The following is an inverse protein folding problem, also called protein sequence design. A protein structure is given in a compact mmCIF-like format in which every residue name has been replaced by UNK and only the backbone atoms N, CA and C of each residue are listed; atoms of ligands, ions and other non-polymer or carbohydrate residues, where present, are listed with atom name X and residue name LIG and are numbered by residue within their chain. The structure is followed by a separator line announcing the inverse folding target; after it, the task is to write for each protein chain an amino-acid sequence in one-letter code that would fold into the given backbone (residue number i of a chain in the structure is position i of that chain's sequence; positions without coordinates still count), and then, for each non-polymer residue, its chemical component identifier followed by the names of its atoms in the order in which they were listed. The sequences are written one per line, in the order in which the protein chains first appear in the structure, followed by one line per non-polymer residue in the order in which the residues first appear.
data_IF_083989251896
#
_entry.id   IF_083989251896
#
_cell.length_a   1.000
_cell.length_b   1.000
_cell.length_c   1.000
_cell.angle_alpha   90.00
_cell.angle_beta   90.00
_cell.angle_gamma   90.00
#
_symmetry.space_group_name_H-M   'P 1'
#
loop_
_entity.id
_entity.type
_entity.pdbx_description
1 polymer ?
#
# COMPACT_ATOMS: atom_id res chain seq x y z
N UNK A 1 -3.75 -30.50 3.89
CA UNK A 1 -4.22 -29.04 4.01
C UNK A 1 -4.50 -27.90 3.03
N UNK A 2 -5.41 -27.81 2.46
CA UNK A 2 -5.28 -26.86 1.33
C UNK A 2 -5.32 -25.26 1.87
N UNK A 3 -4.45 -24.73 1.78
CA UNK A 3 -4.59 -23.08 1.93
C UNK A 3 -4.92 -22.38 1.33
N UNK A 4 -5.38 -22.73 -0.15
CA UNK A 4 -5.46 -21.43 -1.28
C UNK A 4 -6.45 -20.53 -1.00
N UNK A 5 -6.67 -19.20 -1.40
CA UNK A 5 -7.56 -18.12 -1.27
C UNK A 5 -7.50 -17.75 -2.58
N UNK A 6 -8.68 -16.85 -2.31
CA UNK A 6 -9.06 -15.99 -3.65
C UNK A 6 -9.31 -14.55 -2.99
N UNK A 7 -8.81 -13.65 -3.67
CA UNK A 7 -9.26 -12.11 -3.44
C UNK A 7 -9.97 -11.61 -4.99
N UNK A 8 -10.86 -11.25 -5.22
CA UNK A 8 -11.14 -11.08 -6.69
C UNK A 8 -10.77 -11.96 -7.73
N UNK A 9 -9.76 -12.36 -8.98
CA UNK A 9 -9.26 -12.39 -9.68
C UNK A 9 -7.96 -13.20 -9.07
N UNK A 10 -7.38 -12.86 -8.10
CA UNK A 10 -5.99 -12.98 -7.70
C UNK A 10 -5.91 -14.30 -6.48
N UNK A 11 -5.40 -15.71 -7.00
CA UNK A 11 -5.99 -16.43 -6.78
C UNK A 11 -4.27 -16.82 -5.74
N UNK A 12 -3.96 -17.00 -4.35
CA UNK A 12 -2.87 -17.01 -3.73
C UNK A 12 -2.57 -18.76 -2.98
N UNK A 13 -1.56 -19.27 -3.44
CA UNK A 13 -1.61 -20.21 -2.57
C UNK A 13 -1.75 -20.72 -1.22
N UNK A 14 -1.35 -19.74 -0.62
CA UNK A 14 -1.75 -19.56 1.14
C UNK A 14 -2.03 -17.86 1.23
N UNK A 15 -2.52 -17.72 2.49
CA UNK A 15 -2.82 -16.35 2.67
C UNK A 15 -1.77 -15.25 3.25
N UNK A 16 -0.87 -15.81 3.06
CA UNK A 16 0.31 -15.53 3.26
C UNK A 16 1.02 -13.92 2.77
N UNK A 17 0.80 -13.12 2.87
CA UNK A 17 1.70 -11.93 2.05
C UNK A 17 2.40 -11.15 3.04
N UNK A 18 3.20 -9.92 2.26
CA UNK A 18 3.66 -8.95 2.99
C UNK A 18 3.55 -7.79 2.98
N UNK A 19 3.54 -7.00 3.44
CA UNK A 19 3.02 -5.46 3.56
C UNK A 19 3.61 -4.50 2.37
N UNK A 20 2.82 -3.66 1.82
CA UNK A 20 3.59 -2.66 0.58
C UNK A 20 4.65 -1.41 1.54
N UNK A 21 5.61 -1.73 1.09
CA UNK A 21 6.75 -1.10 2.31
C UNK A 21 7.79 -1.50 2.54
N UNK A 22 6.99 -2.89 3.66
CA UNK A 22 7.88 -3.31 4.33
C UNK A 22 8.75 -4.54 3.98
N UNK A 23 8.89 -4.62 2.41
CA UNK A 23 9.75 -5.77 1.52
C UNK A 23 10.16 -5.45 0.15
N UNK A 24 10.46 -3.65 0.36
CA UNK A 24 11.00 -3.26 -0.65
C UNK A 24 10.26 -3.75 -1.86
N UNK A 25 10.97 -3.88 -2.93
CA UNK A 25 10.66 -4.82 -4.35
C UNK A 25 11.28 -6.49 -4.61
N UNK A 26 11.37 -6.66 -3.52
CA UNK A 26 11.86 -8.50 -2.95
C UNK A 26 13.04 -8.39 -2.86
N UNK A 27 13.51 -8.04 -4.08
CA UNK A 27 14.92 -9.03 -4.63
C UNK A 27 15.95 -8.90 -3.52
N UNK A 28 16.18 -7.66 -2.27
CA UNK A 28 17.17 -7.87 -1.28
C UNK A 28 16.63 -8.96 -0.42
N UNK A 29 15.66 -9.40 -0.25
CA UNK A 29 14.79 -10.40 0.84
C UNK A 29 14.66 -11.75 -0.26
N UNK A 30 15.03 -11.61 -1.53
CA UNK A 30 15.30 -13.30 -1.90
C UNK A 30 16.81 -13.79 -1.71
N UNK A 31 17.90 -13.40 -1.17
CA UNK A 31 18.46 -14.00 -0.46
C UNK A 31 18.49 -14.42 1.23
N UNK A 32 17.70 -14.09 1.66
CA UNK A 32 17.33 -14.02 3.19
C UNK A 32 16.11 -15.61 3.56
N UNK A 33 15.53 -15.31 1.99
CA UNK A 33 14.11 -16.25 2.49
C UNK A 33 13.48 -16.81 1.06
N UNK A 34 13.19 -18.06 0.77
CA UNK A 34 12.35 -18.29 -0.55
C UNK A 34 11.05 -17.54 -0.89
N UNK A 35 11.01 -16.67 -1.78
CA UNK A 35 9.97 -15.62 -1.51
C UNK A 35 8.71 -16.50 -2.01
N UNK A 36 8.88 -17.59 -3.12
CA UNK A 36 7.73 -18.44 -3.80
C UNK A 36 6.82 -19.29 -2.67
N UNK A 37 7.49 -19.36 -1.50
CA UNK A 37 6.69 -19.83 -0.09
C UNK A 37 5.66 -18.77 0.35
N UNK A 38 5.72 -17.72 0.00
CA UNK A 38 4.75 -16.61 0.33
C UNK A 38 3.52 -17.30 -0.73
N UNK A 39 2.04 -16.65 -0.52
CA UNK A 39 0.98 -16.53 -1.41
C UNK A 39 0.90 -15.48 -2.25
N UNK A 40 1.26 -14.11 -1.91
CA UNK A 40 1.59 -12.98 -2.72
C UNK A 40 3.29 -12.17 -2.48
N UNK A 41 3.61 -11.41 -3.12
CA UNK A 41 4.55 -10.16 -2.87
C UNK A 41 4.00 -9.28 -2.65
N UNK A 42 3.35 -8.26 -2.20
CA UNK A 42 3.26 -6.89 -2.28
C UNK A 42 4.38 -5.80 -2.43
N UNK A 43 4.99 -5.16 -3.49
CA UNK A 43 5.72 -4.39 -4.01
C UNK A 43 5.39 -3.07 -3.08
N UNK A 44 6.39 -2.23 -2.86
CA UNK A 44 6.28 -0.89 -2.09
C UNK A 44 5.50 0.11 -3.25
N UNK A 45 5.04 1.28 -2.87
CA UNK A 45 4.55 2.18 -3.74
C UNK A 45 4.45 2.72 -4.21
N UNK A 46 4.25 2.48 -6.15
CA UNK A 46 4.75 3.23 -7.27
C UNK A 46 3.85 4.36 -7.47
N UNK A 47 3.99 5.47 -7.64
CA UNK A 47 3.43 6.42 -8.65
C UNK A 47 4.55 6.57 -10.27
N UNK A 48 3.45 7.50 -10.68
CA UNK A 48 3.79 7.75 -12.06
C UNK A 48 4.39 8.16 -12.30
N UNK A 49 5.56 9.50 -11.64
CA UNK A 49 6.91 10.15 -11.60
C UNK A 49 8.12 9.45 -10.54
N UNK A 50 9.27 9.66 -10.58
CA UNK A 50 9.97 9.66 -9.51
C UNK A 50 9.83 10.20 -8.05
N UNK A 51 10.23 9.68 -7.06
CA UNK A 51 10.07 10.68 -6.05
C UNK A 51 11.18 10.24 -4.89
N UNK A 52 11.60 11.45 -4.32
CA UNK A 52 13.14 11.29 -3.45
C UNK A 52 13.30 10.47 -2.41
N UNK A 53 11.77 10.91 -1.70
CA UNK A 53 11.31 10.64 -0.51
C UNK A 53 11.81 12.23 0.66
N UNK A 54 11.63 11.41 1.84
CA UNK A 54 12.41 12.82 3.01
C UNK A 54 13.49 12.55 3.42
N UNK A 55 13.92 13.54 4.49
CA UNK A 55 15.04 13.44 4.92
C UNK A 55 15.16 12.68 5.84
N UNK A 56 16.65 12.32 5.86
CA UNK A 56 16.83 11.28 7.49
C UNK A 56 17.29 12.28 8.80
N UNK A 57 16.85 11.84 10.06
CA UNK A 57 16.04 9.90 10.24
C UNK A 57 14.70 10.14 9.84
N UNK A 58 14.52 8.99 9.30
CA UNK A 58 13.22 8.59 9.03
C UNK A 58 12.45 7.75 9.31
N UNK A 59 12.97 6.55 10.07
CA UNK A 59 12.68 5.70 10.81
C UNK A 59 12.55 5.64 12.06
N UNK A 60 12.35 4.84 13.33
CA UNK A 60 12.39 5.20 14.49
C UNK A 60 11.49 4.07 15.08
N UNK A 61 12.86 2.67 16.05
CA UNK A 61 12.14 1.83 16.50
C UNK A 61 11.41 2.50 18.09
N UNK A 62 10.00 1.68 18.43
CA UNK A 62 9.36 1.89 19.62
C UNK A 62 8.79 0.43 19.94
N UNK A 63 8.36 1.10 21.07
CA UNK A 63 8.26 -0.35 22.10
C UNK A 63 7.14 -1.45 21.20
N UNK A 64 7.25 -2.61 20.55
CA UNK A 64 6.54 -3.39 19.48
C UNK A 64 6.54 -2.83 18.22
N UNK A 65 7.37 -2.03 17.78
CA UNK A 65 6.56 -1.02 16.84
C UNK A 65 7.41 -0.52 15.95
N UNK A 66 7.67 0.12 14.96
CA UNK A 66 8.19 1.30 14.21
C UNK A 66 7.57 2.14 14.20
N UNK A 67 8.24 3.05 14.06
CA UNK A 67 7.44 4.49 12.92
C UNK A 67 8.57 4.94 11.46
N UNK A 68 8.14 5.53 10.94
CA UNK A 68 8.62 5.72 9.70
C UNK A 68 8.00 6.94 8.76
N UNK A 69 8.79 7.55 8.25
CA UNK A 69 8.28 8.89 7.37
C UNK A 69 9.71 8.78 5.79
N UNK A 70 9.41 7.91 5.36
CA UNK A 70 10.43 7.56 4.22
C UNK A 70 9.23 8.26 3.08
N UNK A 71 8.30 8.85 3.16
CA UNK A 71 7.68 9.77 2.00
C UNK A 71 7.63 9.32 0.86
N UNK A 72 7.16 7.67 0.22
CA UNK A 72 6.76 7.68 -0.55
C UNK A 72 7.99 7.35 -1.28
N UNK A 73 9.07 7.45 -1.26
CA UNK A 73 10.24 7.26 -1.94
C UNK A 73 10.18 5.72 -3.20
N UNK A 74 10.07 6.38 -4.17
CA UNK A 74 10.00 5.21 -5.27
C UNK A 74 10.76 6.02 -6.83
N UNK A 75 10.71 5.08 -7.72
CA UNK A 75 11.58 5.17 -8.32
C UNK A 75 10.62 5.50 -10.13
N UNK A 76 9.57 5.28 -9.75
CA UNK A 76 8.43 6.01 -10.37
C UNK A 76 7.61 4.47 -11.48
N UNK A 77 7.18 4.71 -12.74
CA UNK A 77 6.54 3.52 -13.24
C UNK A 77 7.71 2.90 -14.03
N UNK A 78 8.16 4.38 -14.87
CA UNK A 78 9.19 3.43 -15.80
C UNK A 78 10.77 2.76 -14.96
N UNK A 79 11.23 3.94 -14.08
CA UNK A 79 12.17 3.18 -13.30
C UNK A 79 11.71 2.07 -12.58
N UNK A 80 10.56 1.87 -12.57
CA UNK A 80 10.44 -0.04 -11.58
C UNK A 80 10.49 -1.08 -12.83
N UNK A 81 9.92 -0.71 -14.06
CA UNK A 81 9.67 -1.71 -15.02
C UNK A 81 11.04 -1.85 -15.49
N UNK A 82 11.89 -1.15 -15.87
CA UNK A 82 13.22 -1.04 -16.10
C UNK A 82 14.02 -1.78 -15.33
N UNK A 83 13.90 -1.76 -13.77
CA UNK A 83 14.81 -1.93 -12.72
C UNK A 83 14.26 -3.69 -12.22
N UNK A 84 13.49 -3.18 -11.52
CA UNK A 84 12.80 -4.43 -10.58
C UNK A 84 11.71 -5.31 -11.10
N UNK A 85 10.90 -5.34 -12.37
CA UNK A 85 10.17 -5.48 -13.07
C UNK A 85 10.95 -7.14 -13.35
N UNK A 86 11.90 -7.01 -14.44
CA UNK A 86 12.62 -8.07 -14.13
C UNK A 86 12.90 -9.24 -13.54
N UNK A 87 13.05 -9.03 -11.95
CA UNK A 87 13.34 -10.24 -11.15
C UNK A 87 11.72 -10.45 -10.95
N UNK A 88 10.68 -10.01 -10.81
CA UNK A 88 9.45 -9.93 -10.01
C UNK A 88 8.56 -10.65 -10.86
N UNK A 89 8.99 -10.41 -12.10
CA UNK A 89 8.13 -11.78 -13.52
C UNK A 89 8.70 -13.13 -13.16
N UNK A 90 9.75 -13.11 -12.79
CA UNK A 90 10.07 -14.65 -12.74
C UNK A 90 9.79 -15.09 -11.67
N UNK A 91 9.55 -14.66 -10.95
CA UNK A 91 8.60 -15.24 -8.81
C UNK A 91 7.44 -16.19 -10.00
N UNK A 92 7.42 -17.37 -8.91
CA UNK A 92 6.20 -18.16 -9.07
C UNK A 92 4.95 -17.85 -8.06
N UNK A 93 4.90 -16.99 -7.23
CA UNK A 93 3.80 -16.23 -6.48
C UNK A 93 3.27 -14.76 -7.10
N UNK A 94 2.12 -14.66 -7.14
CA UNK A 94 1.64 -13.08 -7.92
C UNK A 94 2.35 -11.75 -7.49
N UNK A 95 2.79 -11.01 -7.76
CA UNK A 95 3.19 -9.73 -7.50
C UNK A 95 1.87 -8.82 -7.23
N UNK A 96 1.83 -8.10 -6.28
CA UNK A 96 1.04 -7.28 -6.49
C UNK A 96 1.70 -6.14 -5.80
N UNK A 97 1.30 -5.14 -7.00
CA UNK A 97 1.58 -3.33 -7.38
C UNK A 97 0.91 -2.82 -6.54
N UNK A 98 1.41 -2.75 -5.49
CA UNK A 98 1.10 -0.77 -4.54
C UNK A 98 0.87 0.54 -5.79
N UNK A 99 0.05 1.05 -5.64
CA UNK A 99 0.32 1.87 -6.57
C UNK A 99 -0.58 3.40 -5.93
N UNK A 100 0.37 4.93 -5.86
CA UNK A 100 -0.38 5.55 -5.78
C UNK A 100 -0.22 6.77 -6.43
N UNK A 101 -1.60 8.10 -5.89
CA UNK A 101 -0.77 8.99 -6.82
C UNK A 101 -1.57 10.67 -6.24
N UNK A 102 -1.70 11.64 -6.43
CA UNK A 102 -2.21 12.66 -6.53
C UNK A 102 -3.60 13.51 -6.85
N UNK A 103 -3.70 12.80 -8.01
CA UNK A 103 -4.98 12.67 -8.67
C UNK A 103 -5.66 11.92 -8.79
N UNK A 104 -7.13 12.09 -8.95
CA UNK A 104 -8.29 10.65 -9.66
C UNK A 104 -6.84 9.96 -11.31
N UNK A 105 -6.64 11.25 -12.18
CA UNK A 105 -6.54 10.59 -13.14
C UNK A 105 -5.10 9.80 -12.99
N UNK A 106 -4.14 10.66 -12.11
CA UNK A 106 -2.67 9.85 -12.13
C UNK A 106 -3.23 8.39 -11.77
N UNK A 107 -3.88 7.76 -10.89
CA UNK A 107 -3.82 6.50 -10.38
C UNK A 107 -4.63 5.93 -11.46
N UNK A 108 -5.37 6.24 -12.24
CA UNK A 108 -6.02 5.60 -13.53
C UNK A 108 -4.76 5.40 -14.38
N UNK A 109 -3.66 6.68 -14.70
CA UNK A 109 -2.95 5.98 -15.47
C UNK A 109 -1.58 5.14 -14.93
N UNK A 110 -1.25 5.34 -13.97
CA UNK A 110 -0.42 4.15 -13.15
C UNK A 110 -1.12 2.98 -13.46
N UNK A 111 -2.34 2.77 -12.97
CA UNK A 111 -3.09 1.27 -13.19
C UNK A 111 -3.27 0.67 -14.73
N UNK A 112 -3.51 1.42 -15.54
CA UNK A 112 -3.13 1.21 -17.45
C UNK A 112 -2.05 0.34 -17.53
N UNK A 113 -0.95 1.63 -16.85
CA UNK A 113 0.64 1.20 -17.36
C UNK A 113 0.69 -0.15 -16.68
N UNK A 114 0.32 -0.65 -15.84
CA UNK A 114 0.60 -2.19 -15.21
C UNK A 114 -0.64 -2.68 -15.82
N UNK A 115 -1.39 -2.82 -16.21
CA UNK A 115 -2.31 -3.74 -16.56
C UNK A 115 -1.41 -3.72 -18.29
N UNK A 116 -0.73 -2.60 -18.71
CA UNK A 116 -0.17 -3.24 -20.04
C UNK A 116 1.26 -4.21 -19.83
N UNK A 117 1.34 -4.77 -18.85
CA UNK A 117 2.59 -5.84 -18.34
C UNK A 117 1.83 -7.18 -18.53
N UNK A 118 0.59 -7.27 -18.66
CA UNK A 118 0.30 -8.54 -18.80
C UNK A 118 0.08 -9.98 -17.73
N UNK A 119 1.03 -9.48 -16.93
CA UNK A 119 1.37 -11.14 -15.38
C UNK A 119 1.72 -10.08 -13.94
N UNK A 120 0.72 -9.30 -13.97
CA UNK A 120 0.78 -8.62 -12.95
C UNK A 120 -0.65 -9.12 -11.92
N UNK A 121 0.01 -9.73 -10.89
CA UNK A 121 -0.95 -10.44 -10.28
C UNK A 121 -2.65 -9.70 -9.34
N UNK A 122 -2.40 -8.48 -8.99
CA UNK A 122 -3.39 -7.31 -8.41
C UNK A 122 -2.58 -6.00 -8.56
N UNK A 123 -3.58 -4.71 -8.30
CA UNK A 123 -3.11 -3.75 -8.02
C UNK A 123 -3.38 -2.93 -6.72
N UNK A 124 -2.75 -2.50 -5.44
CA UNK A 124 -2.74 -2.46 -4.42
C UNK A 124 -3.33 -0.83 -4.50
N UNK A 125 -4.49 -0.25 -4.45
CA UNK A 125 -4.53 1.03 -4.17
C UNK A 125 -4.63 1.71 -2.99
N UNK A 126 -3.18 2.71 -2.90
CA UNK A 126 -2.67 3.02 -1.18
C UNK A 126 -3.78 4.53 -1.94
N UNK A 127 -4.55 4.49 -1.04
CA UNK A 127 -5.61 5.91 -0.99
C UNK A 127 -5.60 7.21 -0.15
N UNK A 128 -4.25 6.52 0.94
CA UNK A 128 -3.24 7.75 1.91
C UNK A 128 -2.81 8.88 1.46
N UNK A 129 -2.74 8.96 0.66
CA UNK A 129 -2.27 9.86 0.30
C UNK A 129 -3.35 11.34 -0.20
N UNK A 130 -2.73 12.38 -0.24
CA UNK A 130 -3.38 13.56 -0.60
C UNK A 130 -3.51 14.17 -1.87
N UNK A 131 -5.18 14.49 -2.22
CA UNK A 131 -5.76 15.27 -3.68
C UNK A 131 -5.21 16.70 -3.70
N UNK A 132 -4.30 16.85 -4.61
CA UNK A 132 -3.77 18.23 -4.58
C UNK A 132 -4.68 19.04 -5.19
N UNK A 133 -6.01 18.47 -6.02
CA UNK A 133 -6.72 19.27 -6.47
C UNK A 133 -8.12 19.58 -5.42
N UNK A 134 -8.05 18.95 -4.65
CA UNK A 134 -8.76 19.25 -3.46
C UNK A 134 -8.47 20.14 -2.21
N UNK A 135 -6.94 20.60 -2.33
CA UNK A 135 -6.72 21.40 -1.05
C UNK A 135 -6.11 20.35 -0.15
N UNK A 136 -5.34 19.41 -0.96
CA UNK A 136 -5.11 18.34 0.26
C UNK A 136 -5.36 16.74 1.04
N UNK A 137 -6.93 17.09 1.24
CA UNK A 137 -7.82 15.68 1.30
C UNK A 137 -7.26 15.10 1.07
N UNK A 138 -7.21 13.80 2.04
CA UNK A 138 -6.57 12.31 1.71
C UNK A 138 -7.79 11.61 1.29
N UNK A 139 -7.59 10.89 -0.25
CA UNK A 139 -8.93 10.61 -0.76
C UNK A 139 -9.01 8.89 0.20
N UNK A 140 -8.27 8.47 0.82
CA UNK A 140 -9.16 7.88 2.08
C UNK A 140 -9.84 8.41 3.48
N UNK A 141 -10.04 9.93 3.49
CA UNK A 141 -10.65 9.84 4.53
C UNK A 141 -12.56 10.23 4.10
N UNK A 142 -12.65 10.35 2.62
CA UNK A 142 -14.24 10.55 2.07
C UNK A 142 -14.49 9.50 1.30
N UNK A 143 -15.48 8.54 1.30
CA UNK A 143 -15.93 8.12 0.74
C UNK A 143 -16.23 8.07 -0.99
N UNK A 144 -16.31 9.44 -1.04
CA UNK A 144 -16.68 9.94 -2.46
C UNK A 144 -15.30 10.31 -3.31
N UNK A 145 -14.64 10.96 -2.37
CA UNK A 145 -12.82 11.09 -2.78
C UNK A 145 -12.63 9.33 -3.47
N UNK A 146 -12.65 8.44 -2.77
CA UNK A 146 -12.14 7.50 -2.59
C UNK A 146 -12.75 6.47 -3.79
N UNK A 147 -13.98 6.73 -4.03
CA UNK A 147 -15.01 5.73 -4.98
C UNK A 147 -14.28 6.57 -5.81
N UNK A 148 -14.43 7.72 -6.20
CA UNK A 148 -13.38 8.40 -7.40
C UNK A 148 -12.15 7.82 -8.05
N UNK A 149 -11.23 7.56 -6.83
CA UNK A 149 -10.21 6.64 -7.00
C UNK A 149 -10.30 5.19 -7.62
N UNK A 150 -11.25 4.41 -7.16
CA UNK A 150 -11.60 3.58 -7.44
C UNK A 150 -11.84 3.47 -8.53
N UNK A 151 -12.99 3.92 -9.08
CA UNK A 151 -14.15 3.86 -10.16
C UNK A 151 -12.93 3.99 -11.56
N UNK A 152 -11.94 5.30 -11.47
CA UNK A 152 -11.45 5.21 -12.13
C UNK A 152 -10.15 4.70 -12.64
N UNK A 153 -9.66 3.58 -11.65
CA UNK A 153 -8.96 2.32 -11.35
C UNK A 153 -9.67 1.66 -12.27
N UNK A 154 -11.13 0.75 -11.87
CA UNK A 154 -11.38 0.02 -12.25
C UNK A 154 -11.75 0.28 -14.14
N UNK A 155 -11.89 1.40 -14.61
CA UNK A 155 -12.37 1.44 -16.14
C UNK A 155 -10.72 1.46 -16.57
N UNK A 156 -9.60 1.69 -15.92
CA UNK A 156 -8.51 1.58 -16.71
C UNK A 156 -8.02 0.40 -16.63
N UNK A 157 -8.09 -0.82 -15.53
CA UNK A 157 -7.51 -2.02 -15.92
C UNK A 157 -8.40 -3.23 -15.57
N UNK A 158 -8.18 -4.41 -16.22
CA UNK A 158 -9.12 -5.31 -15.83
C UNK A 158 -8.30 -6.11 -14.55
N UNK A 159 -7.04 -6.16 -14.12
CA UNK A 159 -6.76 -6.41 -12.98
C UNK A 159 -7.50 -6.50 -11.73
N UNK A 160 -7.44 -7.54 -10.40
CA UNK A 160 -7.81 -7.77 -9.17
C UNK A 160 -7.40 -6.04 -9.07
N UNK A 161 -8.17 -5.40 -7.91
CA UNK A 161 -8.28 -4.18 -7.20
C UNK A 161 -8.22 -4.13 -6.11
N UNK A 162 -7.17 -3.77 -5.43
CA UNK A 162 -7.59 -4.14 -3.78
C UNK A 162 -6.95 -2.65 -2.94
N UNK A 163 -8.35 -2.27 -2.69
CA UNK A 163 -8.10 -0.97 -1.76
C UNK A 163 -7.28 -1.16 -0.35
N UNK A 164 -6.45 -0.32 0.09
CA UNK A 164 -5.92 -0.39 1.11
C UNK A 164 -6.16 0.94 1.77
N UNK A 165 -7.17 0.78 3.33
CA UNK A 165 -7.43 1.67 3.53
C UNK A 165 -6.77 2.34 4.76
N UNK A 166 -7.17 4.02 5.06
CA UNK A 166 -6.54 4.80 5.91
C UNK A 166 -7.25 4.18 6.79
N UNK A 167 -6.35 4.10 7.79
CA UNK A 167 -7.12 3.75 9.77
C UNK A 167 -7.26 5.44 10.14
N UNK A 168 -6.97 6.69 9.68
CA UNK A 168 -7.39 7.67 10.23
C UNK A 168 -8.68 8.48 10.23
N UNK A 169 -9.76 7.65 10.45
CA UNK A 169 -11.17 7.48 10.69
C UNK A 169 -12.20 7.53 11.43
N UNK A 170 -12.98 7.87 11.60
CA UNK A 170 -13.91 7.86 12.75
C UNK A 170 -14.85 6.41 12.47
N UNK A 171 -15.16 6.29 11.13
CA UNK A 171 -15.63 4.79 11.07
C UNK A 171 -14.59 4.10 9.36
N UNK A 172 -14.24 3.28 9.43
CA UNK A 172 -14.04 2.21 8.12
C UNK A 172 -14.85 1.87 6.98
N UNK A 173 -16.00 1.55 7.79
CA UNK A 173 -17.34 0.91 7.21
C UNK A 173 -17.78 1.72 6.17
N UNK A 174 -18.17 3.42 6.25
CA UNK A 174 -18.44 3.72 5.17
C UNK A 174 -17.97 3.51 3.53
N UNK A 175 -15.81 3.65 3.78
CA UNK A 175 -15.06 3.57 2.96
C UNK A 175 -15.01 2.29 2.35
N UNK A 176 -15.54 1.18 3.45
CA UNK A 176 -15.12 -0.26 2.91
C UNK A 176 -16.29 -0.30 1.94
N UNK A 177 -17.16 0.22 1.90
CA UNK A 177 -19.01 0.10 0.97
C UNK A 177 -18.40 0.85 0.06
N UNK A 178 -17.79 2.01 0.08
CA UNK A 178 -17.57 2.64 -1.11
C UNK A 178 -16.87 2.41 -2.45
N UNK A 179 -15.43 1.98 -1.46
CA UNK A 179 -14.91 0.94 -2.07
C UNK A 179 -15.29 -0.46 -3.16
N UNK A 180 -16.02 -1.09 -2.48
CA UNK A 180 -16.70 -1.91 -2.95
C UNK A 180 -17.92 -1.88 -4.07
N UNK A 181 -18.59 -1.22 -3.49
CA UNK A 181 -19.46 -0.64 -4.72
C UNK A 181 -18.86 0.22 -6.23
N UNK A 182 -17.50 0.96 -5.66
CA UNK A 182 -16.73 1.28 -6.75
C UNK A 182 -15.78 0.12 -7.48
N UNK A 183 -16.01 -0.88 -7.35
CA UNK A 183 -15.76 -1.72 -8.20
C UNK A 183 -14.23 -2.36 -8.00
N UNK A 184 -13.38 -2.20 -6.49
CA UNK A 184 -12.58 -2.97 -5.17
C UNK A 184 -12.98 -4.49 -5.33
N UNK A 185 -12.09 -5.11 -5.61
CA UNK A 185 -12.15 -6.80 -5.59
C UNK A 185 -11.89 -7.45 -3.97
N UNK A 186 -11.45 -6.26 -3.44
CA UNK A 186 -10.80 -6.73 -2.06
C UNK A 186 -10.38 -5.46 -1.24
N UNK A 187 -10.40 -5.59 0.70
CA UNK A 187 -9.47 -4.27 0.81
C UNK A 187 -8.05 -5.02 1.27
N UNK A 188 -7.56 -3.93 1.57
CA UNK A 188 -6.05 -3.93 2.66
C UNK A 188 -6.45 -3.59 3.93
N UNK A 189 -6.43 -4.20 4.79
CA UNK A 189 -7.12 -3.26 6.17
C UNK A 189 -5.72 -3.36 7.37
N UNK A 190 -5.02 -2.30 7.57
CA UNK A 190 -4.99 -1.34 7.16
C UNK A 190 -3.44 -0.64 6.99
N UNK A 191 -3.78 0.98 6.63
CA UNK A 191 -2.57 1.61 6.47
C UNK A 191 -1.88 2.11 7.54
N UNK A 192 -0.30 2.74 8.00
CA UNK A 192 -0.08 2.85 9.45
C UNK A 192 -0.69 4.18 9.85
N UNK A 193 -0.64 4.14 11.48
CA UNK A 193 -1.26 5.24 12.50
C UNK A 193 -0.62 6.51 12.81
N UNK A 194 -1.45 7.76 12.41
CA UNK A 194 0.03 8.98 12.48
C UNK A 194 0.57 8.82 14.22
N UNK A 195 1.50 8.72 14.24
CA UNK A 195 2.04 8.61 16.28
C UNK A 195 3.88 9.34 15.90
N UNK A 196 4.14 9.71 16.96
CA UNK A 196 5.66 10.71 17.18
C UNK A 196 6.08 9.95 17.94
N UNK A 197 7.49 10.11 18.02
CA UNK A 197 8.35 9.55 19.47
C UNK A 197 9.86 10.54 19.55
N UNK A 198 9.48 11.20 20.70
CA UNK A 198 10.98 11.83 21.41
C UNK A 198 11.91 11.67 22.04
N UNK A 199 13.08 11.95 21.69
CA UNK A 199 14.09 11.47 22.42
C UNK A 199 14.30 12.47 23.86
N UNK A 200 14.13 11.65 24.98
CA UNK A 200 13.82 12.39 26.42
C UNK A 200 15.32 12.96 26.77
N UNK A 201 16.13 12.22 25.95
CA UNK A 201 17.77 13.34 26.33
C UNK A 201 17.59 14.79 25.81
N UNK A 202 18.10 14.35 24.03
CA UNK A 202 17.83 15.52 23.91
C UNK A 202 16.79 16.58 23.68
N UNK A 203 15.62 15.87 24.07
CA UNK A 203 13.88 16.92 23.83
C UNK A 203 13.15 17.12 22.59
N UNK A 204 14.18 16.40 21.37
CA UNK A 204 13.90 16.38 20.19
C UNK A 204 13.16 15.13 19.36
N UNK A 205 12.17 15.22 18.42
CA UNK A 205 11.60 14.51 17.74
C UNK A 205 12.50 13.38 17.09
N UNK A 206 12.38 11.87 17.19
CA UNK A 206 13.26 11.01 16.63
C UNK A 206 13.20 10.93 14.92
N UNK A 207 12.39 11.31 14.47
CA UNK A 207 12.06 11.54 12.97
C UNK A 207 12.37 13.03 12.55
N UNK A 208 12.87 12.97 11.38
CA UNK A 208 12.80 14.36 10.66
C UNK A 208 12.12 15.10 10.15
N UNK A 209 10.83 14.27 10.07
CA UNK A 209 9.22 14.57 10.02
C UNK A 209 8.70 15.30 11.24
N UNK A 210 8.93 14.88 12.22
CA UNK A 210 8.75 14.89 13.60
C UNK A 210 7.35 14.00 13.65
N UNK A 211 6.69 13.69 13.00
CA UNK A 211 6.01 12.61 12.79
C UNK A 211 6.05 11.66 11.81
N UNK A 212 5.62 10.58 12.24
CA UNK A 212 5.65 9.43 11.68
C UNK A 212 4.51 8.18 11.37
N UNK A 213 4.55 7.10 10.35
CA UNK A 213 3.13 6.16 10.93
C UNK A 213 3.78 5.07 11.40
N UNK A 214 3.14 4.43 12.18
CA UNK A 214 3.19 3.85 13.49
C UNK A 214 2.77 2.36 13.11
N UNK A 215 3.90 1.11 12.97
CA UNK A 215 3.59 -0.35 12.56
C UNK A 215 3.98 -0.86 13.54
N UNK A 216 3.59 -2.43 13.16
CA UNK A 216 4.25 -3.38 13.94
C UNK A 216 3.04 -4.34 14.72
N UNK A 217 3.57 -4.71 15.97
CA UNK A 217 3.04 -5.60 17.09
C UNK A 217 1.68 -4.91 17.43
N UNK A 218 2.62 -3.88 17.98
CA UNK A 218 1.46 -2.41 18.58
C UNK A 218 0.21 -2.42 18.25
N UNK A 219 -0.10 -2.41 16.73
CA UNK A 219 -1.05 -2.11 16.32
C UNK A 219 -1.79 -3.22 15.67
N UNK A 220 -1.74 -4.58 16.12
CA UNK A 220 -2.65 -5.77 16.16
C UNK A 220 -4.06 -5.58 16.69
N UNK A 221 -4.25 -5.30 17.55
CA UNK A 221 -5.53 -5.20 17.96
C UNK A 221 -6.43 -4.19 17.79
N UNK A 222 -6.01 -2.52 17.00
CA UNK A 222 -6.67 -1.97 16.37
C UNK A 222 -6.90 -2.56 14.81
N UNK A 223 -6.17 -2.79 14.36
CA UNK A 223 -6.23 -3.65 12.77
C UNK A 223 -7.00 -4.90 13.19
N UNK A 224 -7.06 -5.51 13.93
CA UNK A 224 -8.54 -6.51 14.21
C UNK A 224 -9.69 -5.99 13.81
N UNK A 225 -9.74 -5.02 15.05
CA UNK A 225 -10.91 -3.98 14.53
C UNK A 225 -11.32 -3.52 13.85
N UNK A 226 -10.44 -2.90 13.25
CA UNK A 226 -10.39 -2.08 11.77
C UNK A 226 -11.19 -3.15 10.67
N UNK A 227 -10.46 -4.53 10.52
CA UNK A 227 -10.82 -5.93 9.78
C UNK A 227 -12.48 -6.16 10.16
N UNK A 228 -12.86 -5.85 11.53
CA UNK A 228 -14.30 -6.02 12.19
C UNK A 228 -14.96 -5.68 11.48
N UNK A 229 -14.56 -3.95 11.40
CA UNK A 229 -15.32 -3.09 10.93
C UNK A 229 -16.16 -2.74 9.29
N UNK A 230 -14.99 -3.62 8.79
CA UNK A 230 -15.07 -3.30 7.19
C UNK A 230 -15.81 -4.63 6.64
N UNK A 231 -15.88 -5.68 7.53
CA UNK A 231 -16.59 -6.95 6.94
C UNK A 231 -18.24 -6.70 7.13
#
# INVERSE_FOLDING_TARGET
MNLSVKIGGLTMRNPVTVASGTFGYGEEYSRLIDINRLGAVTVKGIRLNPVPGNRTPRTAEVTSGMLNAIGLQGPGVDGFIKKYWPFLKTLQVPTIINIWGTTVEEYAEVARRFDALGVVGALELNVSCPNIKEGGAQFGTDPRLLGQVVSACRKATSLPLITKMSPNVPSIAPLARAAEECGSDGLSVTNSFPAMAIDIETRKPRLANITGGLTGPCIKPIAIKLVWEAS
#
